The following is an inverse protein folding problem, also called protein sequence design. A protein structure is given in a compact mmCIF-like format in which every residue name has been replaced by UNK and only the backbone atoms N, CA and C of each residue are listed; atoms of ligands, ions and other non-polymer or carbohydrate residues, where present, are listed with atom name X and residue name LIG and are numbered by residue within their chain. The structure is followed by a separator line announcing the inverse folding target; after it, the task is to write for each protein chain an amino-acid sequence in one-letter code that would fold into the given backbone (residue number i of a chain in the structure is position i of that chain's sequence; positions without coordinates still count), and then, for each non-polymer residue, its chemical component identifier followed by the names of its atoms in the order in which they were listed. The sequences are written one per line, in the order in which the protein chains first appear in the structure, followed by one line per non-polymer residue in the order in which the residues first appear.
data_IF_691557230706
#
_entry.id   IF_691557230706
#
_cell.length_a   1.000
_cell.length_b   1.000
_cell.length_c   1.000
_cell.angle_alpha   90.00
_cell.angle_beta   90.00
_cell.angle_gamma   90.00
#
_symmetry.space_group_name_H-M   'P 1'
#
loop_
_entity.id
_entity.type
_entity.pdbx_description
1 polymer ?
#
# COMPACT_ATOMS: atom_id res chain seq x y z
N UNK A 1 -13.55 13.66 -36.39
CA UNK A 1 -12.46 14.07 -34.61
C UNK A 1 -12.73 13.00 -34.22
N UNK A 2 -11.35 12.07 -34.39
CA UNK A 2 -11.10 10.91 -33.37
C UNK A 2 -10.34 10.95 -32.37
N UNK A 3 -11.23 10.33 -31.30
CA UNK A 3 -10.04 9.66 -30.28
C UNK A 3 -9.16 9.10 -29.95
N UNK A 4 -8.13 8.70 -29.38
CA UNK A 4 -6.87 7.71 -29.45
C UNK A 4 -7.42 6.23 -28.69
N UNK A 5 -7.15 5.23 -29.17
CA UNK A 5 -7.45 3.85 -28.77
C UNK A 5 -6.32 3.61 -27.71
N UNK A 6 -7.10 3.46 -26.57
CA UNK A 6 -6.73 2.77 -25.21
C UNK A 6 -6.66 1.63 -24.73
N UNK A 7 -4.99 1.40 -25.20
CA UNK A 7 -4.69 -0.12 -25.08
C UNK A 7 -4.26 -0.59 -23.09
N UNK A 8 -5.15 -1.62 -23.48
CA UNK A 8 -5.61 -2.57 -22.25
C UNK A 8 -5.85 -3.89 -22.68
N UNK A 9 -4.97 -5.46 -22.99
CA UNK A 9 -4.78 -6.40 -22.87
C UNK A 9 -3.58 -6.76 -22.99
N UNK A 10 -2.83 -6.37 -22.16
CA UNK A 10 -1.23 -7.26 -21.56
C UNK A 10 -1.43 -7.71 -20.27
N UNK A 11 -0.45 -9.21 -20.05
CA UNK A 11 -0.64 -9.75 -19.20
C UNK A 11 0.02 -8.95 -18.22
N UNK A 12 -0.38 -8.87 -16.31
CA UNK A 12 -0.54 -8.25 -15.96
C UNK A 12 1.18 -8.03 -15.58
N UNK A 13 1.57 -6.69 -15.48
CA UNK A 13 3.39 -6.46 -15.65
C UNK A 13 3.88 -7.40 -14.73
N UNK A 14 5.12 -8.31 -15.03
CA UNK A 14 5.86 -9.09 -14.19
C UNK A 14 6.91 -8.07 -13.71
N UNK A 15 6.62 -7.43 -12.11
CA UNK A 15 7.31 -6.50 -11.94
C UNK A 15 8.68 -7.12 -11.63
N UNK A 16 10.28 -6.47 -11.66
CA UNK A 16 11.16 -6.61 -11.40
C UNK A 16 11.93 -5.57 -10.21
N UNK A 17 12.35 -5.88 -9.62
CA UNK A 17 12.96 -5.25 -8.25
C UNK A 17 14.52 -4.81 -8.54
N UNK A 18 15.20 -3.88 -8.64
CA UNK A 18 16.26 -3.21 -9.37
C UNK A 18 16.82 -2.86 -7.62
N UNK A 19 18.15 -2.97 -6.64
CA UNK A 19 18.41 -1.90 -5.70
C UNK A 19 19.83 -1.71 -6.43
N UNK A 20 20.17 -0.72 -5.61
CA UNK A 20 21.65 0.63 -5.74
C UNK A 20 21.92 0.77 -4.33
N UNK A 21 23.33 -0.02 -3.33
CA UNK A 21 23.47 0.37 -2.24
C UNK A 21 24.52 1.64 -2.47
N UNK A 22 24.43 2.39 -1.77
CA UNK A 22 24.96 3.51 -1.37
C UNK A 22 25.48 3.92 -0.16
N UNK A 23 27.25 3.13 -0.14
CA UNK A 23 28.13 3.43 1.34
C UNK A 23 28.96 4.65 1.15
N UNK A 24 29.09 5.10 2.14
CA UNK A 24 29.63 6.36 2.14
C UNK A 24 29.32 7.22 1.78
N UNK A 25 28.34 7.46 1.64
CA UNK A 25 27.68 8.52 0.48
C UNK A 25 28.04 10.41 0.56
N UNK A 26 28.23 10.57 1.90
CA UNK A 26 29.35 12.02 2.11
C UNK A 26 30.99 12.27 1.47
N UNK A 27 31.50 10.86 1.09
CA UNK A 27 32.30 10.84 0.30
C UNK A 27 32.25 10.72 -1.56
N UNK A 28 30.93 10.19 -1.55
CA UNK A 28 30.70 9.86 -2.88
C UNK A 28 30.25 11.03 -3.39
N UNK A 29 29.36 11.68 -2.57
CA UNK A 29 28.77 13.37 -2.99
C UNK A 29 29.96 14.25 -3.15
N UNK A 30 31.42 13.75 -2.68
CA UNK A 30 32.54 14.44 -2.99
C UNK A 30 33.33 14.51 -4.01
N UNK A 31 33.36 13.18 -4.67
CA UNK A 31 34.25 12.71 -5.37
C UNK A 31 33.22 12.57 -6.90
N UNK A 32 32.51 12.59 -6.88
CA UNK A 32 31.21 12.47 -8.41
C UNK A 32 30.67 13.56 -8.66
N UNK A 33 31.45 13.84 -9.69
CA UNK A 33 30.99 15.52 -9.93
C UNK A 33 29.77 15.43 -11.08
N UNK A 34 29.76 16.48 -10.65
CA UNK A 34 27.62 17.13 -11.68
C UNK A 34 27.42 16.55 -12.58
N UNK A 35 26.76 15.75 -13.07
CA UNK A 35 26.70 15.34 -14.36
C UNK A 35 27.11 13.87 -14.43
N UNK A 36 27.60 13.49 -13.28
CA UNK A 36 28.71 12.15 -13.28
C UNK A 36 27.79 11.12 -12.69
N UNK A 37 27.67 9.75 -12.74
CA UNK A 37 26.32 9.34 -11.80
C UNK A 37 27.84 7.63 -11.53
N UNK A 38 26.50 6.98 -10.23
CA UNK A 38 26.80 5.55 -10.05
C UNK A 38 25.88 4.66 -10.92
N UNK A 39 26.31 3.02 -11.09
CA UNK A 39 25.34 2.36 -11.48
C UNK A 39 24.96 1.00 -10.70
N UNK A 40 23.73 0.12 -10.79
CA UNK A 40 23.75 -0.87 -10.53
C UNK A 40 24.44 -1.82 -11.05
N UNK A 41 23.96 -2.78 -10.46
CA UNK A 41 24.00 -4.11 -10.83
C UNK A 41 23.10 -4.45 -12.08
N UNK A 42 22.96 -4.86 -13.23
CA UNK A 42 21.90 -4.86 -14.59
C UNK A 42 20.82 -5.97 -14.49
N UNK A 43 20.18 -6.46 -14.49
CA UNK A 43 18.88 -7.22 -14.25
C UNK A 43 18.58 -7.18 -15.52
N UNK A 44 18.06 -8.34 -16.46
CA UNK A 44 17.23 -8.85 -17.54
C UNK A 44 16.19 -8.94 -17.30
N UNK A 45 15.41 -7.87 -18.29
CA UNK A 45 13.93 -8.52 -18.10
C UNK A 45 13.28 -7.71 -19.62
N UNK A 46 12.09 -8.42 -20.15
CA UNK A 46 11.20 -8.47 -21.92
C UNK A 46 12.60 -8.44 -22.59
N UNK A 47 13.92 -9.08 -22.34
CA UNK A 47 14.95 -9.19 -23.36
C UNK A 47 15.93 -8.16 -23.36
N UNK A 48 15.76 -7.20 -22.31
CA UNK A 48 16.35 -6.04 -22.45
C UNK A 48 17.07 -6.16 -20.85
N UNK A 49 18.64 -5.74 -21.08
CA UNK A 49 19.40 -5.30 -19.17
C UNK A 49 19.23 -4.10 -19.05
N UNK A 50 18.64 -3.87 -17.73
CA UNK A 50 18.52 -2.60 -16.91
C UNK A 50 19.13 -2.63 -15.74
N UNK A 51 19.72 -1.18 -15.77
CA UNK A 51 20.07 -0.89 -14.42
C UNK A 51 19.70 0.59 -13.83
N UNK A 52 20.05 0.99 -12.88
CA UNK A 52 19.48 2.13 -12.18
C UNK A 52 21.13 2.99 -12.07
N UNK A 53 20.68 4.10 -12.92
CA UNK A 53 21.96 5.37 -12.52
C UNK A 53 21.58 6.45 -11.70
N UNK A 54 22.05 6.19 -10.47
CA UNK A 54 22.22 7.91 -9.57
C UNK A 54 23.10 8.76 -9.79
N UNK A 55 22.84 9.78 -9.50
CA UNK A 55 23.36 11.01 -9.90
C UNK A 55 23.64 12.23 -8.83
N UNK A 56 24.12 11.81 -7.29
CA UNK A 56 24.52 12.29 -6.75
C UNK A 56 24.37 14.11 -6.58
N UNK A 57 24.88 14.33 -7.46
CA UNK A 57 25.09 16.22 -7.58
C UNK A 57 24.46 16.49 -9.05
N UNK A 58 22.78 15.62 -9.65
CA UNK A 58 22.82 15.69 -10.55
C UNK A 58 22.96 15.79 -11.62
N UNK A 59 22.45 16.20 -12.86
CA UNK A 59 22.13 15.85 -14.71
C UNK A 59 23.24 16.87 -15.19
N UNK A 60 24.01 16.86 -15.74
CA UNK A 60 24.47 18.29 -16.73
C UNK A 60 23.46 19.08 -17.50
N UNK A 61 23.26 20.47 -16.66
CA UNK A 61 22.14 21.19 -16.71
C UNK A 61 21.34 21.20 -16.04
N UNK A 62 21.54 20.56 -14.91
CA UNK A 62 20.53 20.62 -13.88
C UNK A 62 20.44 22.37 -13.39
N UNK A 63 19.45 23.20 -12.87
CA UNK A 63 19.21 23.87 -12.54
C UNK A 63 19.92 24.36 -11.11
N UNK A 64 19.61 23.24 -10.19
CA UNK A 64 19.79 23.09 -9.05
C UNK A 64 20.79 22.08 -8.30
N UNK A 65 22.44 22.62 -8.09
CA UNK A 65 22.94 21.33 -7.63
C UNK A 65 22.82 21.05 -6.43
N UNK A 66 21.47 21.54 -5.65
CA UNK A 66 21.46 20.52 -4.57
C UNK A 66 20.27 19.34 -4.20
N UNK A 67 20.80 19.22 -5.51
CA UNK A 67 19.86 17.98 -5.69
C UNK A 67 20.50 16.23 -6.32
N UNK A 68 20.20 15.12 -5.58
CA UNK A 68 20.23 14.37 -6.42
C UNK A 68 19.18 13.77 -7.54
N UNK A 69 19.75 13.27 -8.62
CA UNK A 69 18.59 12.35 -9.89
C UNK A 69 19.31 11.08 -9.40
N UNK A 70 17.87 10.25 -10.48
CA UNK A 70 17.84 8.55 -10.42
C UNK A 70 17.44 8.48 -11.68
N UNK A 71 17.89 7.54 -12.76
CA UNK A 71 17.35 7.21 -13.53
C UNK A 71 17.41 5.52 -14.06
N UNK A 72 16.26 5.07 -14.42
CA UNK A 72 16.33 3.54 -15.14
C UNK A 72 16.76 3.55 -16.14
N UNK A 73 17.70 2.91 -16.91
CA UNK A 73 18.46 2.42 -17.88
C UNK A 73 18.00 1.07 -18.63
N UNK A 74 17.96 1.54 -19.79
CA UNK A 74 18.64 0.24 -20.75
C UNK A 74 19.66 0.39 -21.14
N UNK A 75 20.56 -1.03 -21.16
CA UNK A 75 21.86 -0.74 -21.19
C UNK A 75 22.12 -1.06 -22.46
N UNK A 76 21.22 -1.77 -23.22
CA UNK A 76 21.70 -2.33 -24.73
C UNK A 76 20.64 -1.71 -25.78
N UNK A 77 20.68 -0.44 -25.52
CA UNK A 77 19.58 0.34 -26.32
C UNK A 77 19.51 0.74 -27.91
N UNK A 78 20.84 -0.26 -28.20
CA UNK A 78 20.92 0.22 -29.74
C UNK A 78 19.83 -0.74 -31.19
N UNK A 79 19.02 -1.34 -30.23
CA UNK A 79 17.98 -2.51 -31.14
C UNK A 79 16.55 -2.12 -30.66
N UNK A 80 16.26 -1.69 -29.52
CA UNK A 80 15.04 -2.11 -29.05
C UNK A 80 14.10 -0.75 -30.43
N UNK A 81 12.45 -1.61 -30.41
CA UNK A 81 11.47 -0.91 -30.61
C UNK A 81 10.26 -0.67 -29.99
N UNK A 82 10.09 0.14 -29.16
CA UNK A 82 8.59 -0.02 -28.61
C UNK A 82 7.93 -0.78 -27.75
N UNK A 83 9.16 -0.71 -26.36
CA UNK A 83 8.76 -1.33 -25.13
C UNK A 83 8.78 -0.22 -23.95
N UNK A 84 7.73 0.40 -23.47
CA UNK A 84 7.10 0.70 -22.59
C UNK A 84 7.25 -0.25 -21.04
N UNK A 85 8.10 1.15 -20.17
CA UNK A 85 8.34 0.92 -18.93
C UNK A 85 7.11 1.34 -17.94
N UNK A 86 7.04 0.66 -16.97
CA UNK A 86 6.29 1.39 -15.45
C UNK A 86 6.91 1.45 -15.01
N UNK A 87 7.02 1.77 -13.27
CA UNK A 87 7.61 1.99 -12.29
C UNK A 87 9.24 2.40 -12.37
N UNK A 88 9.57 3.16 -11.00
CA UNK A 88 10.90 3.48 -10.12
C UNK A 88 10.43 3.64 -9.03
N UNK A 89 10.15 2.63 -8.41
CA UNK A 89 10.34 2.63 -6.78
C UNK A 89 11.07 2.79 -5.69
N UNK A 90 11.60 4.28 -5.66
CA UNK A 90 12.84 4.00 -4.59
C UNK A 90 12.79 4.02 -3.46
N UNK A 91 13.94 3.10 -3.03
CA UNK A 91 13.27 2.88 -1.16
C UNK A 91 13.35 3.22 -0.25
N UNK A 92 13.33 2.79 0.89
CA UNK A 92 12.62 3.55 2.13
C UNK A 92 13.11 4.42 2.97
N UNK A 93 12.68 5.69 3.33
CA UNK A 93 11.04 5.67 3.12
C UNK A 93 10.93 7.22 3.54
N UNK A 94 10.63 7.66 1.68
CA UNK A 94 9.81 8.59 1.04
C UNK A 94 10.75 9.35 0.33
N UNK A 95 11.31 8.66 -1.01
CA UNK A 95 10.96 9.36 -2.39
C UNK A 95 9.94 8.30 -3.42
N UNK A 96 8.70 8.07 -3.10
CA UNK A 96 8.01 7.79 -4.33
C UNK A 96 7.54 8.84 -4.86
N UNK A 97 8.47 8.62 -6.06
CA UNK A 97 8.06 9.45 -7.02
C UNK A 97 6.69 8.55 -8.08
N UNK A 98 5.82 9.37 -8.56
CA UNK A 98 5.01 9.27 -9.44
C UNK A 98 5.34 8.58 -10.55
N UNK A 99 4.16 7.90 -11.11
CA UNK A 99 3.74 6.69 -11.96
C UNK A 99 4.83 7.44 -13.06
N UNK A 100 5.68 7.14 -13.33
CA UNK A 100 6.40 7.53 -14.87
C UNK A 100 6.00 6.21 -16.40
N UNK A 101 5.40 6.75 -16.92
CA UNK A 101 5.21 5.57 -18.01
C UNK A 101 6.01 6.47 -19.03
N UNK A 102 6.91 5.71 -19.77
CA UNK A 102 7.78 6.02 -21.32
C UNK A 102 8.21 4.88 -22.09
N UNK A 103 8.20 5.06 -22.84
CA UNK A 103 8.64 4.42 -24.18
C UNK A 103 10.17 4.39 -24.70
N UNK A 104 10.44 3.43 -24.53
CA UNK A 104 12.26 3.25 -24.89
C UNK A 104 12.82 3.14 -26.40
N UNK A 105 13.47 3.81 -27.28
CA UNK A 105 13.62 3.92 -28.57
C UNK A 105 13.91 5.01 -29.37
N UNK A 106 14.03 6.43 -28.38
CA UNK A 106 14.12 7.63 -29.52
C UNK A 106 15.57 7.83 -28.94
N UNK A 107 16.50 7.87 -30.01
CA UNK A 107 17.69 8.80 -29.81
C UNK A 107 18.27 9.92 -29.02
N UNK A 108 17.71 10.31 -28.03
CA UNK A 108 17.88 11.49 -27.34
C UNK A 108 17.66 11.20 -26.04
N UNK A 109 17.03 9.90 -25.53
CA UNK A 109 16.29 10.20 -24.17
C UNK A 109 17.57 9.03 -23.29
N UNK A 110 18.25 9.71 -21.96
CA UNK A 110 19.06 9.12 -20.95
C UNK A 110 18.52 7.75 -20.30
N UNK A 111 17.33 7.74 -20.23
CA UNK A 111 16.95 6.82 -18.89
C UNK A 111 15.22 7.53 -18.91
N UNK A 112 14.25 6.51 -18.00
CA UNK A 112 13.19 7.02 -17.69
C UNK A 112 13.78 7.42 -16.00
N UNK A 113 13.54 8.28 -15.57
CA UNK A 113 13.54 9.10 -13.97
C UNK A 113 13.47 10.09 -13.42
N UNK A 114 13.80 10.58 -12.63
CA UNK A 114 13.88 12.24 -11.59
C UNK A 114 15.03 12.83 -12.09
N UNK A 115 14.82 14.05 -12.47
CA UNK A 115 15.92 14.83 -12.48
C UNK A 115 15.82 15.65 -10.89
N UNK A 116 15.26 15.57 -9.85
CA UNK A 116 15.06 16.37 -8.41
C UNK A 116 14.07 15.04 -7.39
N UNK A 117 15.15 14.16 -7.61
CA UNK A 117 14.62 12.97 -6.74
C UNK A 117 14.86 13.05 -5.14
N UNK A 118 15.85 13.82 -4.75
CA UNK A 118 15.74 14.15 -3.29
C UNK A 118 17.14 15.34 -2.81
N UNK A 119 16.82 16.27 -2.16
CA UNK A 119 17.34 17.54 -1.84
C UNK A 119 18.57 16.78 -0.97
N UNK A 120 19.70 16.97 -1.24
CA UNK A 120 20.90 16.76 0.18
C UNK A 120 20.33 16.71 1.35
N UNK A 121 19.89 18.17 1.93
CA UNK A 121 19.66 18.21 3.24
C UNK A 121 18.20 17.48 3.61
N UNK A 122 17.61 17.08 2.81
CA UNK A 122 16.16 16.49 3.37
C UNK A 122 16.83 14.48 3.65
N UNK A 123 17.87 14.29 2.36
CA UNK A 123 18.53 12.66 2.65
C UNK A 123 19.19 12.85 3.86
N UNK A 124 19.69 14.15 4.44
CA UNK A 124 21.53 13.85 5.48
C UNK A 124 20.48 14.16 6.81
N UNK A 125 19.18 14.99 6.60
CA UNK A 125 18.30 14.98 8.00
C UNK A 125 17.74 13.36 8.16
N UNK A 126 16.99 12.79 7.19
CA UNK A 126 16.30 11.79 7.14
C UNK A 126 16.82 10.58 8.41
N UNK A 127 15.92 9.87 8.94
CA UNK A 127 16.60 9.29 10.05
C UNK A 127 16.86 7.52 9.67
N UNK A 128 17.04 7.69 7.81
CA UNK A 128 17.33 6.26 7.10
C UNK A 128 18.88 6.50 6.80
N UNK A 129 19.52 7.57 7.06
CA UNK A 129 20.69 7.89 6.33
C UNK A 129 21.81 7.47 7.80
N UNK A 130 21.51 5.98 8.10
CA UNK A 130 22.45 5.22 8.89
C UNK A 130 23.77 4.99 8.38
N UNK A 131 24.60 5.32 9.46
CA UNK A 131 26.22 5.24 9.03
C UNK A 131 26.53 6.02 7.62
N UNK A 132 26.33 6.79 6.60
CA UNK A 132 26.56 7.30 6.15
C UNK A 132 26.00 6.86 4.63
N UNK A 133 25.19 5.86 4.82
CA UNK A 133 24.83 5.29 3.47
C UNK A 133 23.43 4.78 3.55
N UNK A 134 22.85 4.69 2.38
CA UNK A 134 21.38 3.72 1.92
C UNK A 134 20.89 3.29 0.64
N UNK A 135 19.93 2.80 0.47
CA UNK A 135 19.53 1.91 -1.09
C UNK A 135 18.51 2.31 -1.49
N UNK A 136 18.94 2.54 -2.58
CA UNK A 136 17.56 3.17 -3.88
C UNK A 136 16.90 1.44 -4.41
N UNK A 137 15.69 1.50 -3.99
CA UNK A 137 15.13 0.40 -4.78
C UNK A 137 14.37 0.84 -5.99
N UNK A 138 14.32 0.19 -6.94
CA UNK A 138 13.64 0.77 -8.14
C UNK A 138 12.43 -0.89 -8.61
N UNK A 139 11.30 -0.72 -8.92
CA UNK A 139 10.22 -1.48 -9.13
C UNK A 139 9.86 -1.18 -10.39
N UNK A 140 9.88 -2.26 -11.61
CA UNK A 140 9.64 -1.73 -12.79
C UNK A 140 9.10 -2.99 -13.78
N UNK A 141 8.60 -2.60 -14.39
CA UNK A 141 7.99 -3.58 -16.00
C UNK A 141 8.23 -3.31 -17.13
N UNK A 142 8.04 -4.30 -18.04
CA UNK A 142 8.60 -4.29 -19.34
C UNK A 142 7.39 -4.75 -20.16
N UNK A 143 6.68 -4.01 -20.58
CA UNK A 143 5.47 -4.15 -21.69
C UNK A 143 5.81 -4.43 -22.87
N UNK A 144 5.05 -5.56 -23.57
CA UNK A 144 5.26 -5.92 -25.02
C UNK A 144 4.88 -4.63 -25.42
N UNK A 145 5.79 -4.60 -27.16
CA UNK A 145 5.33 -3.00 -27.66
C UNK A 145 4.02 -3.47 -28.06
N UNK A 146 3.59 -2.06 -28.66
CA UNK A 146 1.98 -2.29 -29.31
C UNK A 146 2.19 -2.68 -30.65
N UNK A 147 1.49 -3.81 -31.00
CA UNK A 147 1.16 -4.32 -32.29
C UNK A 147 0.89 -3.31 -33.47
N UNK A 148 1.86 -2.55 -34.00
CA UNK A 148 1.10 -1.92 -35.11
C UNK A 148 0.72 -2.49 -36.47
N UNK A 149 -0.26 -3.10 -36.26
CA UNK A 149 -0.95 -3.03 -37.84
C UNK A 149 -1.42 -1.78 -38.49
N UNK A 150 -0.48 -1.51 -39.70
CA UNK A 150 -0.45 -0.25 -40.57
C UNK A 150 0.01 -1.07 -41.73
N UNK A 151 -1.09 -1.18 -43.21
CA UNK A 151 -1.06 -1.52 -44.29
C UNK A 151 0.04 -1.04 -45.13
N UNK A 152 1.34 -1.32 -45.61
CA UNK A 152 2.19 -1.06 -46.67
C UNK A 152 1.59 -1.66 -48.10
N UNK A 153 1.02 -1.03 -48.65
CA UNK A 153 0.43 -1.30 -49.77
C UNK A 153 2.08 -0.90 -50.81
N UNK A 154 2.36 -1.96 -51.47
CA UNK A 154 3.31 -1.15 -52.81
C UNK A 154 4.31 -2.34 -52.65
N UNK A 155 3.65 -3.80 -54.14
CA UNK A 155 4.06 -4.61 -55.03
C UNK A 155 5.77 -4.66 -54.74
N UNK A 156 5.80 -6.08 -54.89
CA UNK A 156 6.82 -7.14 -55.93
C UNK A 156 6.68 -8.32 -55.31
N UNK A 157 6.00 -9.07 -56.08
CA UNK A 157 5.59 -10.71 -56.43
C UNK A 157 6.42 -11.41 -55.89
N UNK A 158 6.76 -12.48 -55.38
CA UNK A 158 6.85 -14.34 -55.33
C UNK A 158 5.98 -14.87 -54.45
N UNK A 159 5.83 -15.96 -54.71
CA UNK A 159 4.73 -17.11 -54.88
C UNK A 159 4.70 -18.21 -53.45
N UNK A 160 4.19 -18.59 -52.85
CA UNK A 160 4.11 -18.64 -51.20
C UNK A 160 4.29 -20.60 -50.53
N UNK A 161 4.00 -20.43 -49.16
CA UNK A 161 3.43 -22.33 -49.36
C UNK A 161 2.02 -22.06 -48.51
N UNK A 162 1.46 -23.03 -48.14
CA UNK A 162 0.12 -23.53 -48.11
C UNK A 162 -0.58 -22.83 -46.81
N UNK A 163 -1.43 -22.88 -46.36
CA UNK A 163 -2.53 -21.72 -45.63
C UNK A 163 -2.82 -23.54 -44.37
N UNK A 164 -3.45 -22.93 -43.31
CA UNK A 164 -3.75 -24.13 -42.15
C UNK A 164 -5.01 -23.36 -41.29
N UNK A 165 -6.09 -24.43 -41.39
CA UNK A 165 -7.18 -24.06 -41.42
C UNK A 165 -7.87 -22.92 -40.42
N UNK A 166 -8.55 -21.99 -40.24
CA UNK A 166 -9.13 -20.57 -39.35
C UNK A 166 -9.40 -21.52 -38.36
N UNK A 167 -8.70 -21.04 -36.82
CA UNK A 167 -9.60 -21.59 -35.13
C UNK A 167 -10.61 -20.62 -35.11
N UNK A 168 -11.08 -21.44 -34.50
CA UNK A 168 -13.08 -20.13 -34.04
C UNK A 168 -12.86 -19.17 -33.48
N UNK A 169 -13.59 -17.87 -33.44
CA UNK A 169 -13.55 -16.83 -33.29
C UNK A 169 -13.36 -16.61 -31.64
N UNK A 170 -12.43 -16.17 -30.88
CA UNK A 170 -12.29 -15.72 -29.56
C UNK A 170 -12.91 -15.29 -28.67
N UNK A 171 -13.98 -15.31 -28.11
CA UNK A 171 -14.82 -14.14 -27.28
C UNK A 171 -14.22 -13.58 -26.26
N UNK A 172 -13.80 -12.04 -27.08
CA UNK A 172 -13.28 -11.03 -26.24
C UNK A 172 -13.95 -10.74 -24.57
N UNK A 173 -13.76 -11.30 -23.80
CA UNK A 173 -14.21 -10.97 -22.45
C UNK A 173 -14.08 -9.30 -22.46
N UNK A 174 -15.59 -8.23 -21.52
CA UNK A 174 -15.02 -7.61 -21.18
C UNK A 174 -14.18 -6.72 -20.51
N UNK A 175 -13.88 -5.60 -20.62
CA UNK A 175 -12.56 -5.02 -20.03
C UNK A 175 -13.12 -4.92 -18.04
N UNK A 176 -11.60 -5.04 -17.42
CA UNK A 176 -11.35 -5.46 -15.98
C UNK A 176 -12.37 -3.92 -15.28
N UNK A 177 -12.09 -3.02 -16.01
CA UNK A 177 -12.96 -1.80 -15.41
C UNK A 177 -14.38 -2.24 -15.34
N UNK A 178 -14.96 -2.74 -16.36
CA UNK A 178 -16.83 -2.54 -16.60
C UNK A 178 -17.22 -3.81 -16.17
N UNK A 179 -17.84 -3.63 -14.94
CA UNK A 179 -18.34 -4.90 -14.04
C UNK A 179 -19.20 -4.67 -13.20
N UNK A 180 -19.79 -5.29 -12.59
CA UNK A 180 -20.63 -4.71 -11.61
C UNK A 180 -21.11 -4.15 -10.47
N UNK A 181 -19.50 -4.06 -9.66
CA UNK A 181 -18.87 -3.55 -8.76
C UNK A 181 -18.79 -2.08 -8.90
N UNK A 182 -18.12 -1.79 -9.89
CA UNK A 182 -18.42 -0.13 -10.64
C UNK A 182 -18.71 0.43 -11.28
N UNK A 183 -19.77 -0.27 -11.78
CA UNK A 183 -21.52 0.24 -11.93
C UNK A 183 -22.29 0.31 -10.91
N UNK A 184 -22.28 -0.48 -9.93
CA UNK A 184 -23.06 -0.25 -8.54
C UNK A 184 -22.27 1.08 -7.69
N UNK A 185 -20.56 0.73 -7.71
CA UNK A 185 -20.04 2.20 -7.50
C UNK A 185 -20.01 3.29 -7.93
N UNK A 186 -20.90 3.79 -9.28
CA UNK A 186 -21.37 4.84 -10.09
C UNK A 186 -22.48 5.72 -9.31
N UNK A 187 -23.49 4.68 -9.02
CA UNK A 187 -24.89 4.88 -8.25
C UNK A 187 -24.62 5.52 -7.08
N UNK A 188 -23.59 5.51 -6.29
CA UNK A 188 -23.59 6.14 -5.01
C UNK A 188 -23.19 7.90 -4.89
N UNK A 189 -22.48 7.66 -6.44
CA UNK A 189 -21.76 8.91 -6.71
C UNK A 189 -22.67 9.92 -7.52
N UNK A 190 -23.66 9.20 -8.64
CA UNK A 190 -24.40 10.05 -8.93
C UNK A 190 -25.86 10.83 -8.63
N UNK A 191 -26.15 9.42 -7.34
CA UNK A 191 -27.00 9.25 -6.93
C UNK A 191 -28.53 9.01 -7.89
N UNK A 192 -28.34 8.38 -8.75
CA UNK A 192 -29.61 8.29 -9.97
C UNK A 192 -30.15 7.22 -9.18
N UNK A 193 -31.68 7.57 -8.82
CA UNK A 193 -32.39 6.73 -8.65
C UNK A 193 -32.17 5.92 -7.38
N UNK A 194 -31.78 6.91 -6.26
CA UNK A 194 -31.48 7.47 -5.15
C UNK A 194 -32.92 6.93 -4.50
N UNK A 195 -33.25 6.44 -3.32
CA UNK A 195 -35.04 6.03 -2.80
C UNK A 195 -34.45 6.17 -0.77
N UNK A 196 -33.54 6.56 -0.16
CA UNK A 196 -33.56 6.75 1.09
C UNK A 196 -32.69 7.62 1.04
N UNK A 197 -32.60 8.89 1.98
CA UNK A 197 -31.55 9.35 2.39
C UNK A 197 -30.96 9.19 4.35
N UNK A 198 -29.68 9.42 4.40
CA UNK A 198 -29.18 8.71 5.78
C UNK A 198 -28.37 9.66 6.10
N UNK A 199 -29.05 10.41 7.96
CA UNK A 199 -28.18 11.40 7.91
C UNK A 199 -27.20 10.69 9.16
N UNK A 200 -25.99 11.33 8.77
CA UNK A 200 -24.73 10.99 9.62
C UNK A 200 -24.56 12.08 10.14
N UNK A 201 -24.54 12.50 11.66
CA UNK A 201 -23.66 13.34 12.71
C UNK A 201 -24.04 15.44 11.53
N UNK A 202 -25.27 15.29 10.99
CA UNK A 202 -25.72 16.01 10.26
C UNK A 202 -24.94 16.09 8.54
N UNK A 203 -24.65 15.58 8.06
CA UNK A 203 -24.33 15.35 6.98
C UNK A 203 -25.24 14.13 6.17
N UNK A 204 -25.77 14.35 5.04
CA UNK A 204 -26.50 13.91 4.29
C UNK A 204 -26.22 12.97 3.26
N UNK A 205 -26.42 11.02 3.31
CA UNK A 205 -25.98 10.35 2.40
C UNK A 205 -27.26 9.48 1.47
N UNK A 206 -27.73 9.81 0.07
CA UNK A 206 -28.39 9.09 -0.63
C UNK A 206 -27.63 7.66 -0.94
N UNK A 207 -28.73 7.19 -0.94
CA UNK A 207 -28.77 5.87 -1.11
C UNK A 207 -29.53 5.03 -1.66
N UNK A 208 -29.39 3.79 -2.00
CA UNK A 208 -30.63 2.57 -2.69
C UNK A 208 -30.75 1.49 -1.46
N UNK A 209 -32.13 1.48 -0.68
CA UNK A 209 -32.23 0.44 -0.52
C UNK A 209 -32.09 -0.77 -0.72
N UNK A 210 -32.08 -0.97 -1.50
CA UNK A 210 -32.38 -2.69 -2.44
C UNK A 210 -30.75 -2.92 -2.09
N UNK A 211 -29.71 -1.98 -2.85
CA UNK A 211 -28.23 -2.05 -2.19
C UNK A 211 -27.72 -2.45 -1.01
N UNK A 212 -28.08 -1.80 -0.13
CA UNK A 212 -27.75 -1.51 1.29
C UNK A 212 -28.72 -2.97 2.41
N UNK A 213 -29.85 -3.20 1.80
CA UNK A 213 -30.52 -4.32 2.32
C UNK A 213 -29.82 -5.57 1.34
N UNK A 214 -29.08 -5.43 0.72
CA UNK A 214 -28.84 -6.50 0.33
C UNK A 214 -27.60 -7.16 0.66
N UNK A 215 -26.48 -6.30 1.29
CA UNK A 215 -25.05 -6.04 1.93
C UNK A 215 -25.49 -6.27 3.17
N UNK A 216 -26.17 -6.03 4.26
CA UNK A 216 -26.61 -5.53 5.65
C UNK A 216 -27.73 -6.19 5.85
N UNK A 217 -28.01 -7.30 6.93
CA UNK A 217 -29.07 -7.65 7.63
C UNK A 217 -29.70 -6.63 8.08
N UNK A 218 -28.66 -5.56 8.82
CA UNK A 218 -29.80 -4.91 9.71
C UNK A 218 -30.89 -3.60 8.59
N UNK A 219 -29.93 -3.52 7.86
CA UNK A 219 -30.50 -2.66 6.72
C UNK A 219 -31.80 -3.05 6.14
N UNK A 220 -31.52 -4.63 6.25
CA UNK A 220 -32.64 -5.21 5.55
C UNK A 220 -33.97 -5.33 6.51
N UNK A 221 -33.60 -5.63 7.53
CA UNK A 221 -34.59 -5.04 8.75
C UNK A 221 -35.34 -3.72 8.76
N UNK A 222 -34.18 -3.21 8.72
CA UNK A 222 -35.12 -1.73 9.02
C UNK A 222 -35.97 -1.11 7.66
N UNK A 223 -35.35 -1.90 6.34
CA UNK A 223 -36.17 -1.56 5.15
C UNK A 223 -37.23 -2.22 4.78
N UNK A 224 -37.63 -3.59 5.32
CA UNK A 224 -37.98 -5.06 4.60
C UNK A 224 -38.69 -5.18 5.83
N UNK A 225 -38.18 -5.03 7.12
CA UNK A 225 -38.68 -5.72 8.22
C UNK A 225 -40.41 -5.55 8.67
N UNK A 226 -40.82 -6.56 9.39
CA UNK A 226 -42.38 -6.27 9.97
C UNK A 226 -42.58 -5.05 11.06
N UNK A 227 -41.37 -4.36 11.28
CA UNK A 227 -41.60 -3.28 12.52
C UNK A 227 -41.13 -2.06 11.36
N UNK A 228 -41.18 -1.96 9.75
CA UNK A 228 -41.04 -0.57 9.15
C UNK A 228 -41.99 0.37 8.93
N UNK A 229 -41.42 1.09 9.32
CA UNK A 229 -42.47 2.22 8.69
C UNK A 229 -42.77 2.48 7.28
N UNK A 230 -44.08 2.79 7.27
CA UNK A 230 -44.39 2.67 5.22
C UNK A 230 -43.75 3.42 4.95
N UNK A 231 -43.05 4.65 5.20
CA UNK A 231 -42.28 5.75 4.66
C UNK A 231 -41.18 5.69 4.67
N UNK A 232 -40.13 5.07 5.26
CA UNK A 232 -38.26 5.09 5.79
C UNK A 232 -38.15 5.85 4.61
N UNK A 233 -37.77 6.86 3.78
CA UNK A 233 -37.41 7.78 2.69
C UNK A 233 -36.22 8.23 3.47
N UNK A 234 -36.19 8.36 5.40
CA UNK A 234 -35.01 9.14 5.74
C UNK A 234 -34.52 7.98 7.50
N UNK A 235 -33.28 7.73 7.12
CA UNK A 235 -32.80 7.62 8.32
C UNK A 235 -31.97 8.20 8.99
N UNK A 236 -31.28 8.37 10.24
CA UNK A 236 -30.53 8.95 11.25
C UNK A 236 -29.56 7.87 11.83
N UNK A 237 -28.57 8.13 11.86
CA UNK A 237 -27.39 7.41 12.15
C UNK A 237 -26.76 8.23 12.97
N UNK A 238 -26.67 7.68 14.46
CA UNK A 238 -25.48 7.86 15.52
C UNK A 238 -24.34 7.45 15.78
N UNK A 239 -23.72 7.70 16.54
CA UNK A 239 -22.45 7.34 16.83
C UNK A 239 -21.51 6.65 15.73
N UNK A 240 -21.69 7.19 14.24
CA UNK A 240 -20.53 6.85 13.48
C UNK A 240 -20.27 7.84 12.78
N UNK A 241 -18.66 8.23 12.60
CA UNK A 241 -18.51 9.70 11.90
C UNK A 241 -19.15 9.54 10.42
N UNK A 242 -18.66 10.86 9.88
CA UNK A 242 -19.47 10.92 8.76
C UNK A 242 -18.23 9.67 7.68
N UNK A 243 -17.10 10.55 7.84
CA UNK A 243 -16.02 9.54 6.92
C UNK A 243 -15.75 8.18 6.77
N UNK A 244 -16.03 7.70 8.00
CA UNK A 244 -16.33 6.10 8.04
C UNK A 244 -17.68 5.42 7.75
N UNK A 245 -18.76 6.36 7.91
CA UNK A 245 -19.95 5.82 6.68
C UNK A 245 -19.91 5.57 5.32
N UNK A 246 -19.09 6.85 5.23
CA UNK A 246 -18.69 7.30 3.59
C UNK A 246 -18.29 6.05 3.19
N UNK A 247 -16.79 5.49 3.71
CA UNK A 247 -15.92 4.23 3.45
C UNK A 247 -16.64 3.07 3.65
N UNK A 248 -17.64 2.73 5.31
CA UNK A 248 -18.66 1.73 5.06
C UNK A 248 -20.05 1.91 3.37
N UNK A 249 -20.16 2.94 3.23
CA UNK A 249 -20.86 2.62 2.38
C UNK A 249 -20.74 2.60 0.67
N UNK A 250 -18.99 2.84 0.26
CA UNK A 250 -18.65 3.19 -0.86
C UNK A 250 -18.15 1.44 -0.54
N UNK A 251 -17.60 0.85 0.59
CA UNK A 251 -17.50 -0.67 0.67
C UNK A 251 -18.90 -1.23 0.26
N UNK A 252 -20.20 -1.27 0.98
CA UNK A 252 -21.51 -2.07 0.36
C UNK A 252 -21.51 -1.85 -0.94
N UNK A 253 -21.49 -0.96 -2.15
CA UNK A 253 -21.81 -0.74 -3.73
C UNK A 253 -20.35 -1.63 -4.26
N UNK A 254 -19.08 -1.77 -3.80
CA UNK A 254 -17.82 -1.95 -4.71
C UNK A 254 -17.12 -3.06 -3.71
N UNK A 255 -17.92 -3.87 -2.89
CA UNK A 255 -16.50 -4.67 -2.15
C UNK A 255 -15.15 -4.62 -1.67
N UNK A 256 -14.83 -3.37 -1.71
CA UNK A 256 -13.59 -2.36 -1.21
C UNK A 256 -13.75 -1.08 -0.58
N UNK A 257 -12.26 -1.43 0.08
CA UNK A 257 -11.99 0.06 0.40
C UNK A 257 -11.20 1.11 -0.02
N UNK A 258 -11.92 2.54 -0.02
CA UNK A 258 -11.09 3.72 -0.78
C UNK A 258 -9.72 3.65 -0.84
N UNK A 259 -9.43 3.59 -1.93
CA UNK A 259 -7.49 3.52 -2.09
C UNK A 259 -7.03 4.44 -0.90
N UNK A 260 -7.17 6.04 -0.79
CA UNK A 260 -7.13 7.31 0.19
C UNK A 260 -7.44 6.80 1.39
N UNK A 261 -8.15 5.72 1.53
CA UNK A 261 -8.21 5.89 3.43
C UNK A 261 -7.08 6.03 3.89
N UNK A 262 -7.08 6.74 4.88
CA UNK A 262 -6.18 6.86 5.67
C UNK A 262 -5.55 5.70 7.04
N UNK A 263 -5.86 4.34 6.85
CA UNK A 263 -5.65 3.48 7.66
C UNK A 263 -4.36 3.43 8.46
N UNK A 264 -3.19 4.54 7.92
CA UNK A 264 -1.79 4.09 7.91
C UNK A 264 -1.31 5.21 8.79
N UNK A 265 -2.15 6.35 9.09
CA UNK A 265 -1.84 7.04 10.04
C UNK A 265 -1.88 7.18 11.51
N UNK A 266 -1.55 7.80 12.58
CA UNK A 266 -1.29 6.62 14.03
C UNK A 266 -3.02 7.61 14.33
N UNK A 267 -3.30 8.91 14.13
CA UNK A 267 -3.94 9.38 15.12
C UNK A 267 -5.34 9.47 14.33
N UNK A 268 -5.55 9.90 13.43
CA UNK A 268 -6.39 10.30 12.47
C UNK A 268 -6.85 9.08 11.32
N UNK A 269 -5.94 7.95 11.03
CA UNK A 269 -6.35 6.62 10.78
C UNK A 269 -7.31 5.55 11.82
N UNK A 270 -6.41 5.44 13.34
CA UNK A 270 -7.04 5.31 14.24
C UNK A 270 -8.43 5.21 14.20
N UNK A 271 -8.56 6.46 14.90
CA UNK A 271 -10.31 7.15 14.71
C UNK A 271 -11.09 6.73 13.40
N UNK A 272 -10.26 6.81 11.86
CA UNK A 272 -11.43 6.58 11.19
C UNK A 272 -11.75 4.63 11.18
N UNK A 273 -10.44 3.73 11.47
CA UNK A 273 -10.47 2.32 12.02
C UNK A 273 -11.42 2.20 12.54
N UNK A 274 -11.71 2.90 14.23
CA UNK A 274 -12.66 2.38 14.99
C UNK A 274 -14.02 3.12 14.11
N UNK A 275 -14.05 4.08 14.02
CA UNK A 275 -15.52 4.35 13.07
C UNK A 275 -16.29 3.52 12.22
N UNK A 276 -15.38 2.63 11.23
CA UNK A 276 -15.78 1.99 10.56
C UNK A 276 -15.39 0.10 11.36
N UNK A 277 -14.92 -0.08 12.09
CA UNK A 277 -14.61 -1.29 12.79
C UNK A 277 -16.53 -1.36 13.74
N UNK A 278 -16.54 0.43 13.80
CA UNK A 278 -17.78 0.08 15.05
C UNK A 278 -19.06 0.00 13.80
N UNK A 279 -19.06 0.47 12.36
CA UNK A 279 -19.86 0.69 11.39
C UNK A 279 -19.99 -1.08 10.76
N UNK A 280 -18.65 -1.81 10.83
CA UNK A 280 -19.23 -3.08 10.39
C UNK A 280 -19.75 -4.14 11.64
N UNK A 281 -19.47 -3.63 12.99
CA UNK A 281 -20.23 -4.21 13.83
C UNK A 281 -21.67 -4.36 14.00
N UNK A 282 -21.96 -2.94 13.85
CA UNK A 282 -23.19 -2.48 14.21
C UNK A 282 -24.28 -2.82 12.56
N UNK A 283 -23.58 -3.43 11.71
CA UNK A 283 -24.21 -3.03 10.36
C UNK A 283 -23.89 -5.25 9.62
N UNK A 284 -23.34 -5.86 11.22
CA UNK A 284 -23.27 -7.59 11.00
C UNK A 284 -22.66 -7.49 9.39
N UNK A 285 -21.27 -6.71 9.19
CA UNK A 285 -20.46 -7.08 7.43
C UNK A 285 -18.98 -7.28 8.14
N UNK A 286 -19.59 -9.10 8.24
CA UNK A 286 -18.10 -9.47 9.01
C UNK A 286 -16.65 -9.50 7.98
N UNK A 287 -17.04 -9.65 6.46
CA UNK A 287 -16.07 -9.35 5.84
C UNK A 287 -15.35 -7.81 5.74
N UNK A 288 -15.95 -6.96 5.41
CA UNK A 288 -15.61 -5.44 5.84
C UNK A 288 -14.51 -5.41 7.25
N UNK A 289 -14.68 -6.31 7.65
CA UNK A 289 -13.89 -6.18 9.25
C UNK A 289 -12.90 -6.99 8.99
N UNK A 290 -12.65 -8.23 7.69
CA UNK A 290 -11.91 -8.60 7.78
C UNK A 290 -11.18 -7.87 7.14
N UNK A 291 -11.15 -7.15 5.84
CA UNK A 291 -10.85 -6.32 4.87
C UNK A 291 -10.10 -4.96 5.85
N UNK A 292 -10.52 -4.79 6.72
CA UNK A 292 -9.72 -3.53 7.82
C UNK A 292 -8.81 -3.87 8.17
N UNK A 293 -9.45 -5.61 9.30
CA UNK A 293 -8.09 -6.00 9.68
C UNK A 293 -6.89 -6.35 8.47
N UNK A 294 -6.89 -6.65 7.51
CA UNK A 294 -6.50 -6.62 6.71
C UNK A 294 -5.29 -5.62 5.97
N UNK A 295 -5.61 -4.70 6.05
CA UNK A 295 -5.21 -3.29 5.70
C UNK A 295 -4.27 -2.88 6.56
N UNK A 296 -4.71 -2.64 7.99
CA UNK A 296 -3.97 -2.56 9.33
C UNK A 296 -2.93 -3.54 9.57
N UNK A 297 -3.31 -4.51 9.28
CA UNK A 297 -1.73 -5.41 9.54
C UNK A 297 -0.83 -4.99 8.85
N UNK A 298 -1.12 -4.52 7.56
CA UNK A 298 0.22 -3.71 6.27
C UNK A 298 0.98 -2.84 6.83
N UNK A 299 0.52 -1.82 7.97
CA UNK A 299 0.87 -0.73 8.14
C UNK A 299 1.48 -0.57 10.15
N UNK A 300 1.63 -1.93 10.54
CA UNK A 300 1.84 -2.21 11.85
C UNK A 300 3.70 -1.59 12.04
N UNK A 301 3.72 -0.60 12.70
CA UNK A 301 4.72 0.00 13.19
C UNK A 301 5.29 0.61 14.43
N UNK A 302 6.06 0.68 15.46
CA UNK A 302 6.50 1.10 16.22
C UNK A 302 5.49 2.16 16.83
N UNK A 303 5.18 3.40 16.24
CA UNK A 303 4.07 4.44 16.53
C UNK A 303 2.69 4.26 16.37
N UNK A 304 2.23 3.18 15.37
CA UNK A 304 1.05 2.86 15.14
C UNK A 304 0.28 1.42 16.41
N UNK A 305 1.35 0.48 16.60
CA UNK A 305 1.09 -0.82 16.85
C UNK A 305 0.41 -1.00 18.29
N UNK A 306 0.37 0.31 19.23
CA UNK A 306 -0.24 0.29 20.27
C UNK A 306 -1.78 0.50 20.41
N UNK A 307 -2.11 1.60 19.47
CA UNK A 307 -3.13 2.04 18.96
C UNK A 307 -4.23 0.65 18.50
N UNK A 308 -3.34 0.19 17.57
CA UNK A 308 -3.84 -1.00 16.56
C UNK A 308 -4.24 -2.24 17.68
N UNK A 309 -3.21 -2.61 18.35
CA UNK A 309 -3.95 -3.39 19.53
C UNK A 309 -5.09 -3.20 20.58
N UNK A 310 -4.90 -2.36 20.80
CA UNK A 310 -6.44 -1.55 21.36
C UNK A 310 -7.74 -1.82 20.67
N UNK A 311 -7.55 -0.97 19.55
CA UNK A 311 -9.00 -1.29 18.69
C UNK A 311 -8.82 -2.85 18.46
N UNK A 312 -8.14 -3.88 18.27
CA UNK A 312 -7.93 -4.86 18.15
C UNK A 312 -9.13 -6.06 19.02
N UNK A 313 -8.27 -5.33 20.25
CA UNK A 313 -9.05 -6.11 21.23
C UNK A 313 -10.77 -5.38 21.05
N UNK A 314 -10.85 -3.93 21.65
CA UNK A 314 -12.08 -3.41 21.85
C UNK A 314 -13.22 -4.63 20.32
N UNK A 315 -12.95 -4.59 19.45
CA UNK A 315 -13.29 -4.98 18.18
C UNK A 315 -13.27 -6.64 17.90
N UNK A 316 -12.52 -7.36 18.90
CA UNK A 316 -12.46 -8.79 18.73
C UNK A 316 -11.99 -9.20 17.07
N UNK A 317 -11.00 -8.76 16.54
CA UNK A 317 -9.72 -8.54 15.37
C UNK A 317 -9.11 -9.52 15.61
N UNK A 318 -8.92 -10.58 15.61
CA UNK A 318 -8.44 -11.71 15.67
C UNK A 318 -7.18 -11.52 14.68
N UNK A 319 -6.59 -11.69 14.01
CA UNK A 319 -6.12 -11.51 13.13
C UNK A 319 -5.24 -10.18 13.07
N UNK A 320 -5.27 -9.03 13.13
CA UNK A 320 -4.73 -7.67 13.73
C UNK A 320 -4.00 -7.90 15.20
N UNK A 321 -4.83 -8.51 16.07
CA UNK A 321 -4.41 -8.65 17.24
C UNK A 321 -3.35 -9.34 17.28
N UNK A 322 -3.31 -10.70 16.52
CA UNK A 322 -2.20 -11.47 16.68
C UNK A 322 -0.87 -11.36 15.87
N UNK A 323 -1.37 -10.32 14.55
CA UNK A 323 -0.04 -9.94 14.17
C UNK A 323 1.04 -8.63 14.95
N UNK A 324 -0.03 -7.69 15.99
CA UNK A 324 0.51 -6.87 16.92
C UNK A 324 1.45 -7.41 17.84
N UNK A 325 1.05 -8.09 18.51
CA UNK A 325 1.18 -8.85 19.15
C UNK A 325 2.62 -9.82 18.71
N UNK A 326 3.32 -10.10 18.35
CA UNK A 326 4.24 -10.74 17.09
C UNK A 326 5.19 -9.93 17.18
N UNK A 327 4.38 -8.85 16.43
CA UNK A 327 5.16 -7.29 15.77
C UNK A 327 6.11 -6.79 17.69
N UNK A 328 5.82 -6.67 18.50
CA UNK A 328 5.69 -6.09 19.72
C UNK A 328 6.33 -6.96 20.59
N UNK A 329 6.57 -8.60 20.47
CA UNK A 329 7.60 -9.90 20.94
C UNK A 329 8.75 -9.57 20.19
N UNK A 330 9.01 -9.30 19.41
CA UNK A 330 10.24 -8.94 18.91
C UNK A 330 11.36 -8.15 18.92
N UNK A 331 12.13 -8.94 19.75
CA UNK A 331 13.68 -8.22 20.35
C UNK A 331 13.76 -6.75 20.08
N UNK A 332 13.86 -6.24 18.69
CA UNK A 332 14.34 -5.02 18.39
C UNK A 332 12.74 -3.84 18.51
N UNK A 333 11.63 -4.57 18.46
CA UNK A 333 10.58 -3.72 18.58
C UNK A 333 10.02 -3.57 20.50
N UNK A 334 10.23 -4.69 21.01
CA UNK A 334 10.08 -4.59 22.33
C UNK A 334 10.35 -3.64 23.38
N UNK A 335 11.82 -3.46 23.09
CA UNK A 335 12.33 -1.62 23.95
C UNK A 335 11.71 -0.70 23.22
N UNK A 336 11.51 -0.57 22.12
CA UNK A 336 11.03 0.57 21.44
C UNK A 336 9.75 0.97 21.64
N UNK A 337 8.71 0.05 21.94
CA UNK A 337 7.49 -0.12 22.16
C UNK A 337 7.36 0.43 23.71
N UNK A 338 7.94 -0.39 24.46
CA UNK A 338 8.43 -0.50 25.64
C UNK A 338 8.33 1.31 26.38
N UNK A 339 9.07 1.93 25.24
CA UNK A 339 9.32 3.37 26.20
C UNK A 339 8.11 4.04 25.46
N UNK A 340 7.13 3.74 24.68
CA UNK A 340 5.77 4.82 24.25
C UNK A 340 5.49 4.88 26.01
N UNK A 341 4.92 6.17 25.98
CA UNK A 341 3.91 6.56 26.69
C UNK A 341 2.69 5.78 26.83
N UNK A 342 1.62 5.55 25.42
CA UNK A 342 0.78 4.69 25.62
C UNK A 342 0.47 3.16 25.95
N UNK A 343 2.03 2.80 26.45
CA UNK A 343 1.98 1.36 27.14
C UNK A 343 0.61 1.99 28.50
N UNK A 344 1.25 2.60 28.68
CA UNK A 344 0.79 3.25 30.81
C UNK A 344 -1.02 2.98 30.27
N UNK A 345 -1.37 3.87 29.37
CA UNK A 345 -2.74 3.94 28.88
C UNK A 345 -3.19 2.57 28.03
N UNK A 346 -2.73 1.89 27.51
CA UNK A 346 -2.94 0.41 27.38
C UNK A 346 -2.75 -0.03 28.52
N UNK A 347 -2.24 -0.11 29.11
CA UNK A 347 -2.30 -1.47 30.78
C UNK A 347 -3.32 -0.68 31.56
N UNK A 348 -3.90 0.48 31.51
CA UNK A 348 -5.03 1.11 32.10
C UNK A 348 -6.37 1.00 31.73
N UNK A 349 -6.26 0.81 30.29
CA UNK A 349 -7.90 0.53 29.54
C UNK A 349 -7.67 -1.35 29.41
N UNK A 350 -6.81 -1.66 29.30
CA UNK A 350 -6.87 -3.53 29.11
C UNK A 350 -5.78 -3.99 29.50
N UNK A 351 -5.87 -3.86 30.74
CA UNK A 351 -5.07 -5.00 31.64
C UNK A 351 -5.16 -6.66 30.89
N UNK A 352 -5.84 -7.21 30.32
CA UNK A 352 -5.63 -8.25 29.77
C UNK A 352 -4.80 -8.62 29.03
N UNK A 353 -4.63 -7.35 27.83
CA UNK A 353 -3.48 -7.32 27.15
C UNK A 353 -2.31 -7.39 27.71
N UNK A 354 -1.81 -6.67 29.03
CA UNK A 354 -0.71 -6.45 28.40
C UNK A 354 -0.29 -7.67 29.34
N UNK A 355 -0.80 -9.05 29.77
CA UNK A 355 -0.81 -10.09 29.92
C UNK A 355 -0.24 -10.95 29.14
N UNK A 356 -1.18 -10.71 27.80
CA UNK A 356 -1.18 -11.14 26.59
C UNK A 356 0.43 -11.21 26.03
N UNK A 357 0.73 -9.60 25.55
CA UNK A 357 1.76 -9.25 26.18
C UNK A 357 3.24 -9.94 26.19
N UNK A 358 2.81 -9.59 27.56
CA UNK A 358 4.19 -10.53 28.79
C UNK A 358 3.91 -11.86 28.14
N UNK A 359 3.38 -12.42 27.75
CA UNK A 359 3.07 -14.01 27.58
C UNK A 359 3.63 -14.39 26.37
N UNK A 360 3.34 -13.43 24.80
CA UNK A 360 4.43 -13.65 23.42
C UNK A 360 5.48 -13.13 23.82
N UNK A 361 6.12 -12.09 24.91
CA UNK A 361 7.36 -12.25 24.95
C UNK A 361 8.29 -12.86 25.55
N UNK A 362 7.63 -13.53 26.37
CA UNK A 362 8.17 -14.57 27.36
C UNK A 362 7.98 -15.83 26.17
N UNK A 363 7.17 -15.92 25.18
CA UNK A 363 7.28 -17.33 24.13
C UNK A 363 8.33 -17.03 23.24
N UNK A 364 7.95 -16.00 22.51
CA UNK A 364 9.94 -15.37 21.57
C UNK A 364 11.06 -15.61 22.50
N UNK A 365 10.85 -15.54 23.63
CA UNK A 365 12.22 -15.28 23.93
C UNK A 365 12.75 -16.98 24.43
N UNK A 366 11.88 -17.92 24.82
CA UNK A 366 11.93 -18.99 25.31
C UNK A 366 12.79 -19.78 24.09
N UNK A 367 11.99 -19.60 23.10
CA UNK A 367 11.97 -19.95 21.72
C UNK A 367 13.20 -19.48 21.02
N UNK A 368 13.85 -18.11 21.37
CA UNK A 368 15.41 -17.75 21.13
C UNK A 368 16.21 -18.06 21.94
N UNK A 369 15.71 -18.65 23.44
CA UNK A 369 16.71 -19.07 24.33
C UNK A 369 17.27 -20.66 23.89
N UNK A 370 16.30 -21.28 23.53
CA UNK A 370 16.67 -22.77 22.93
C UNK A 370 17.13 -22.76 21.77
N UNK A 371 17.80 -21.57 21.14
CA UNK A 371 18.20 -21.62 20.03
C UNK A 371 19.64 -21.22 19.98
N UNK A 372 19.93 -19.92 21.40
CA UNK A 372 21.05 -19.73 21.84
C UNK A 372 21.67 -20.37 23.14
N UNK A 373 23.01 -20.69 23.04
CA UNK A 373 24.25 -21.27 24.24
C UNK A 373 24.00 -20.36 25.14
N UNK A 374 24.14 -18.97 25.31
CA UNK A 374 24.55 -17.85 26.03
C UNK A 374 23.58 -17.83 26.96
N UNK A 375 22.63 -18.24 27.51
CA UNK A 375 21.32 -18.21 28.52
C UNK A 375 21.05 -17.21 29.02
N UNK A 376 22.89 -16.82 30.16
CA UNK A 376 22.99 -15.76 30.97
C UNK A 376 22.62 -14.20 30.89
N UNK A 377 22.60 -14.13 29.34
CA UNK A 377 22.65 -12.57 28.98
C UNK A 377 21.09 -12.33 28.84
N UNK A 378 20.70 -13.03 28.22
CA UNK A 378 19.23 -13.52 27.65
C UNK A 378 18.19 -13.43 28.87
N UNK A 379 18.27 -14.12 29.75
CA UNK A 379 18.05 -14.63 31.14
C UNK A 379 17.88 -13.28 32.03
N UNK A 380 18.91 -12.54 31.91
CA UNK A 380 19.04 -11.19 33.03
C UNK A 380 17.82 -9.95 32.13
N UNK A 381 17.97 -10.01 30.95
CA UNK A 381 17.51 -8.98 30.32
C UNK A 381 15.74 -9.82 29.99
N UNK A 382 15.20 -10.55 30.18
CA UNK A 382 13.90 -11.49 30.17
C UNK A 382 13.59 -10.43 31.73
N UNK A 383 14.21 -11.12 32.54
CA UNK A 383 14.00 -10.30 34.07
C UNK A 383 13.61 -9.27 34.11
N UNK A 384 14.75 -8.04 33.63
CA UNK A 384 14.85 -6.74 33.71
C UNK A 384 13.17 -6.65 33.26
N UNK A 385 12.40 -6.74 31.95
CA UNK A 385 11.53 -6.75 31.19
C UNK A 385 10.18 -7.33 32.27
N UNK A 386 10.41 -8.13 32.73
CA UNK A 386 9.65 -8.52 33.68
C UNK A 386 9.16 -8.03 34.40
N UNK A 387 10.71 -7.85 35.54
CA UNK A 387 10.65 -7.14 36.55
C UNK A 387 10.03 -5.03 36.23
N UNK A 388 10.49 -4.76 35.33
CA UNK A 388 9.19 -3.07 35.06
C UNK A 388 8.03 -3.59 34.52
N UNK A 389 7.62 -4.76 34.21
CA UNK A 389 6.68 -5.08 33.85
C UNK A 389 5.53 -5.49 34.83
N UNK A 390 6.39 -6.38 35.96
CA UNK A 390 5.46 -6.30 37.34
C UNK A 390 5.04 -5.06 38.33
N UNK A 391 6.59 -4.15 37.51
CA UNK A 391 6.26 -2.64 38.58
C UNK A 391 5.25 -2.19 37.80
N UNK A 392 4.59 -1.81 36.49
CA UNK A 392 3.64 -1.31 36.18
C UNK A 392 2.36 -2.23 36.33
N UNK A 393 2.01 -3.33 36.76
CA UNK A 393 0.85 -3.47 36.98
C UNK A 393 0.56 -3.55 38.32
N UNK A 394 2.20 -3.51 39.49
CA UNK A 394 2.20 -3.24 40.88
C UNK A 394 1.81 -1.75 41.22
N UNK A 395 2.22 -0.93 40.47
CA UNK A 395 1.84 0.61 40.37
C UNK A 395 0.00 0.86 40.41
N UNK A 396 -0.81 -0.01 40.55
CA UNK A 396 -2.09 0.18 41.20
C UNK A 396 -2.34 -0.15 42.40
N UNK A 397 -1.64 1.13 43.37
CA UNK A 397 -2.24 0.96 44.23
C UNK A 397 -2.06 2.49 44.86
#
# INVERSE_FOLDING_TARGET
MSAPPTMTNLPPPSFKMLTLDIHSYSKTKKKVPGGAWIRSNALVAGGHSWSISYYPNGTSGATDAAMSSVYLRMDNARDAVGDDVRELGGGPPRFVSSKLVGAFGSRRKPGLGLSAFVSHDDLEKSEFFELDSFTICCDFAVLPPPSSHLPSTSSAATAPPPSAPPEPPTVIAPPSGSGLHADLGSLVETKEGADVDLEVCGELFSAHKLVLAARSPVFKADFFGPAKEESTSYIRIGDINPEAFKALLHYMYTDTLPESMPLNSREEGAVLAEGLLMAADRYELKELKLLIEDKMCKNIDVSTVLPMLALAEQHQCGKLKKMCLEFIASDKNTRATMALDDVERLARSHPSIVKEVITKILDVTEREAAENVDWVSFSMYAFIVFFALIILLLWKK
#
